data_IF_513407360785
#
_entry.id   IF_513407360785
#
_cell.length_a   1.000
_cell.length_b   1.000
_cell.length_c   1.000
_cell.angle_alpha   90.00
_cell.angle_beta   90.00
_cell.angle_gamma   90.00
#
_symmetry.space_group_name_H-M   'P 1'
#
loop_
_entity.id
_entity.type
_entity.pdbx_description
1 polymer ?
2 non-polymer ?
3 non-polymer ?
4 water ?
#
# COMPACT_ATOMS: atom_id res chain seq x y z
N UNK A 14 -6.25 -7.81 -21.11
CA UNK A 14 -4.91 -7.69 -20.54
C UNK A 14 -4.91 -6.81 -19.30
N UNK A 15 -5.73 -5.76 -19.32
CA UNK A 15 -5.76 -4.82 -18.19
C UNK A 15 -6.29 -5.55 -16.95
N UNK A 16 -5.68 -5.37 -15.78
CA UNK A 16 -6.13 -6.13 -14.61
C UNK A 16 -7.44 -5.57 -14.06
N UNK A 17 -8.32 -6.49 -13.67
CA UNK A 17 -9.58 -6.13 -13.02
C UNK A 17 -9.38 -6.03 -11.50
N UNK A 18 -8.47 -5.14 -11.12
CA UNK A 18 -8.14 -4.97 -9.71
C UNK A 18 -9.34 -4.51 -8.91
N UNK A 19 -10.05 -3.50 -9.41
CA UNK A 19 -11.20 -2.94 -8.72
C UNK A 19 -12.45 -3.72 -9.15
N UNK A 20 -13.03 -4.45 -8.20
CA UNK A 20 -14.29 -5.15 -8.41
C UNK A 20 -15.34 -4.62 -7.45
N UNK A 21 -16.60 -4.75 -7.83
CA UNK A 21 -17.67 -4.22 -7.03
C UNK A 21 -17.75 -2.71 -7.14
N UNK A 22 -18.57 -2.14 -6.25
CA UNK A 22 -18.84 -0.71 -6.24
C UNK A 22 -18.60 -0.11 -4.86
N UNK A 23 -17.72 -0.71 -4.07
CA UNK A 23 -17.34 -0.21 -2.76
C UNK A 23 -15.84 0.09 -2.73
N UNK A 24 -15.43 1.20 -2.13
CA UNK A 24 -14.00 1.53 -2.09
C UNK A 24 -13.24 0.57 -1.19
N UNK A 25 -12.02 0.26 -1.61
CA UNK A 25 -11.18 -0.66 -0.83
C UNK A 25 -10.60 0.05 0.38
N UNK A 26 -10.68 -0.60 1.54
CA UNK A 26 -10.13 -0.08 2.78
C UNK A 26 -8.85 -0.86 3.08
N UNK A 27 -7.73 -0.15 3.17
CA UNK A 27 -6.43 -0.76 3.42
C UNK A 27 -5.94 -0.37 4.82
N UNK A 28 -5.32 -1.33 5.50
CA UNK A 28 -4.71 -1.09 6.81
C UNK A 28 -3.27 -0.63 6.61
N UNK A 29 -2.94 0.53 7.18
CA UNK A 29 -1.61 1.09 7.01
C UNK A 29 -0.55 0.19 7.64
N UNK A 30 0.31 -0.38 6.80
CA UNK A 30 1.34 -1.32 7.23
C UNK A 30 0.74 -2.42 8.10
N UNK A 31 -0.41 -2.93 7.67
CA UNK A 31 -1.15 -3.92 8.42
C UNK A 31 -1.94 -3.38 9.60
N UNK A 32 -2.01 -2.07 9.76
CA UNK A 32 -2.67 -1.48 10.90
C UNK A 32 -1.70 -1.21 12.03
N UNK A 33 -0.69 -0.37 11.76
CA UNK A 33 0.42 -0.18 12.67
C UNK A 33 0.00 0.49 13.99
N UNK A 34 -1.15 1.13 14.03
CA UNK A 34 -1.55 1.82 15.26
C UNK A 34 -1.97 0.85 16.36
N UNK A 35 -2.43 -0.35 15.99
CA UNK A 35 -2.92 -1.33 16.95
C UNK A 35 -1.97 -2.49 17.19
N UNK A 36 -1.18 -2.87 16.19
CA UNK A 36 -0.27 -4.01 16.28
C UNK A 36 1.04 -3.61 15.64
N UNK A 37 2.13 -4.32 15.96
CA UNK A 37 3.43 -3.99 15.37
C UNK A 37 3.40 -4.02 13.85
N UNK A 38 3.92 -2.96 13.24
CA UNK A 38 3.80 -2.79 11.79
C UNK A 38 4.48 -3.92 11.04
N UNK A 39 3.85 -4.32 9.93
CA UNK A 39 4.34 -5.32 8.99
C UNK A 39 4.43 -6.72 9.57
N UNK A 40 3.89 -6.96 10.76
CA UNK A 40 3.93 -8.28 11.38
C UNK A 40 2.61 -9.01 11.19
N UNK A 41 2.66 -10.33 11.35
CA UNK A 41 1.45 -11.14 11.22
C UNK A 41 0.43 -10.77 12.28
N UNK A 42 0.88 -10.36 13.47
CA UNK A 42 -0.04 -9.90 14.50
C UNK A 42 -0.87 -8.72 13.99
N UNK A 43 -0.33 -7.92 13.07
CA UNK A 43 -1.07 -6.81 12.50
C UNK A 43 -1.98 -7.26 11.36
N UNK A 44 -1.46 -8.13 10.49
CA UNK A 44 -2.24 -8.56 9.33
C UNK A 44 -3.42 -9.43 9.76
N UNK A 45 -3.22 -10.28 10.77
CA UNK A 45 -4.33 -11.08 11.28
C UNK A 45 -5.39 -10.20 11.93
N UNK A 46 -4.97 -9.23 12.75
CA UNK A 46 -5.91 -8.37 13.46
C UNK A 46 -6.69 -7.51 12.49
N UNK A 47 -6.01 -6.93 11.49
CA UNK A 47 -6.70 -6.09 10.52
C UNK A 47 -7.66 -6.91 9.67
N UNK A 48 -7.25 -8.11 9.24
CA UNK A 48 -8.13 -8.96 8.47
C UNK A 48 -9.36 -9.34 9.28
N UNK A 49 -9.19 -9.61 10.58
CA UNK A 49 -10.33 -9.87 11.45
C UNK A 49 -11.22 -8.64 11.56
N UNK A 50 -10.62 -7.45 11.62
CA UNK A 50 -11.37 -6.20 11.71
C UNK A 50 -12.01 -5.79 10.39
N UNK A 51 -12.00 -6.66 9.37
CA UNK A 51 -12.82 -6.44 8.19
C UNK A 51 -12.24 -5.54 7.13
N UNK A 52 -10.92 -5.38 7.08
CA UNK A 52 -10.32 -4.58 6.01
C UNK A 52 -10.31 -5.39 4.72
N UNK A 53 -10.25 -4.66 3.59
CA UNK A 53 -10.20 -5.30 2.29
C UNK A 53 -8.79 -5.71 1.87
N UNK A 54 -7.77 -5.12 2.47
CA UNK A 54 -6.41 -5.47 2.10
C UNK A 54 -5.40 -4.76 2.97
N UNK A 55 -4.14 -4.88 2.59
CA UNK A 55 -3.02 -4.35 3.34
C UNK A 55 -2.25 -3.37 2.48
N UNK A 56 -1.99 -2.18 3.02
CA UNK A 56 -0.99 -1.28 2.47
C UNK A 56 0.36 -1.64 3.10
N UNK A 57 1.41 -1.71 2.29
CA UNK A 57 2.68 -2.20 2.80
C UNK A 57 3.82 -1.70 1.93
N UNK A 58 5.04 -2.03 2.34
CA UNK A 58 6.27 -1.65 1.67
C UNK A 58 7.15 -2.88 1.54
N UNK A 59 8.11 -2.81 0.61
CA UNK A 59 9.02 -3.92 0.38
C UNK A 59 10.46 -3.39 0.38
N UNK A 60 11.36 -4.19 0.95
CA UNK A 60 12.79 -3.95 0.91
C UNK A 60 13.47 -5.23 0.48
N UNK A 61 14.60 -5.10 -0.22
CA UNK A 61 15.33 -6.25 -0.72
C UNK A 61 16.46 -6.60 0.24
N UNK A 62 16.69 -7.90 0.42
CA UNK A 62 17.72 -8.40 1.31
C UNK A 62 19.02 -8.63 0.55
N UNK A 63 20.03 -9.12 1.27
CA UNK A 63 21.25 -9.57 0.61
C UNK A 63 20.97 -10.78 -0.27
N UNK A 64 20.02 -11.63 0.14
CA UNK A 64 19.60 -12.78 -0.65
C UNK A 64 18.82 -12.38 -1.89
N UNK A 65 18.55 -11.08 -2.07
CA UNK A 65 17.68 -10.58 -3.14
C UNK A 65 16.28 -11.17 -3.00
N UNK A 66 15.74 -11.11 -1.78
CA UNK A 66 14.39 -11.55 -1.47
C UNK A 66 13.64 -10.40 -0.84
N UNK A 67 12.49 -10.04 -1.41
CA UNK A 67 11.70 -8.93 -0.88
C UNK A 67 11.09 -9.29 0.46
N UNK A 68 11.19 -8.37 1.42
CA UNK A 68 10.56 -8.55 2.73
C UNK A 68 9.61 -7.39 2.97
N UNK A 69 8.61 -7.65 3.81
CA UNK A 69 7.61 -6.65 4.18
C UNK A 69 8.26 -5.75 5.22
N UNK A 70 8.74 -4.58 4.80
CA UNK A 70 9.51 -3.70 5.66
C UNK A 70 9.53 -2.30 5.09
N UNK A 71 9.52 -1.29 5.97
CA UNK A 71 9.47 0.11 5.55
C UNK A 71 10.85 0.75 5.55
N UNK A 72 11.51 0.81 6.70
CA UNK A 72 12.79 1.50 6.80
C UNK A 72 13.87 0.75 6.04
N UNK A 73 14.91 1.50 5.64
CA UNK A 73 16.08 0.89 5.06
C UNK A 73 16.91 0.16 6.09
N UNK A 74 16.68 0.44 7.38
CA UNK A 74 17.39 -0.21 8.47
C UNK A 74 16.38 -0.83 9.42
N UNK A 75 16.82 -1.88 10.12
CA UNK A 75 15.95 -2.62 11.02
C UNK A 75 16.01 -2.04 12.43
N UNK A 76 16.68 -0.89 12.59
CA UNK A 76 16.93 -0.36 13.92
C UNK A 76 15.66 0.09 14.62
N UNK A 77 14.69 0.62 13.87
CA UNK A 77 13.52 1.22 14.50
C UNK A 77 12.56 0.17 15.03
N UNK A 78 12.33 -0.90 14.27
CA UNK A 78 11.28 -1.85 14.57
C UNK A 78 11.76 -3.21 15.03
N UNK A 79 13.08 -3.45 15.08
CA UNK A 79 13.61 -4.73 15.52
C UNK A 79 14.66 -4.51 16.60
N UNK A 80 15.13 -5.62 17.16
CA UNK A 80 16.21 -5.61 18.13
C UNK A 80 17.59 -5.61 17.49
N UNK A 81 17.66 -5.62 16.16
CA UNK A 81 18.93 -5.65 15.45
C UNK A 81 19.38 -4.26 15.03
N UNK A 82 20.42 -4.25 14.19
CA UNK A 82 21.02 -3.01 13.72
C UNK A 82 21.57 -3.23 12.32
N UNK A 83 21.50 -2.19 11.50
CA UNK A 83 22.04 -2.22 10.17
C UNK A 83 20.97 -2.20 9.09
N UNK A 84 21.45 -2.09 7.85
CA UNK A 84 20.55 -2.04 6.71
C UNK A 84 20.04 -3.42 6.35
N UNK A 85 18.83 -3.47 5.79
CA UNK A 85 18.28 -4.74 5.32
C UNK A 85 19.10 -5.28 4.16
N UNK A 86 19.69 -4.40 3.36
CA UNK A 86 20.51 -4.83 2.23
C UNK A 86 21.80 -5.50 2.66
N UNK A 87 22.21 -5.37 3.92
CA UNK A 87 23.41 -6.02 4.42
C UNK A 87 23.11 -7.27 5.25
N UNK A 88 21.85 -7.57 5.51
CA UNK A 88 21.45 -8.74 6.27
C UNK A 88 20.90 -9.81 5.37
N UNK A 89 21.10 -11.06 5.77
CA UNK A 89 20.44 -12.16 5.08
C UNK A 89 19.03 -12.33 5.61
N UNK A 90 18.20 -13.02 4.81
CA UNK A 90 16.85 -13.35 5.25
C UNK A 90 16.87 -14.18 6.52
N UNK A 91 17.86 -15.07 6.66
CA UNK A 91 17.95 -15.90 7.86
C UNK A 91 18.31 -15.06 9.07
N UNK A 92 19.23 -14.10 8.90
CA UNK A 92 19.60 -13.24 10.03
C UNK A 92 18.46 -12.29 10.38
N UNK A 93 17.79 -11.73 9.37
CA UNK A 93 16.66 -10.85 9.62
C UNK A 93 15.55 -11.57 10.37
N UNK A 94 15.36 -12.84 10.06
CA UNK A 94 14.26 -13.62 10.61
C UNK A 94 14.52 -14.06 12.05
N UNK A 95 15.73 -13.87 12.57
CA UNK A 95 15.96 -14.10 14.00
C UNK A 95 15.59 -12.89 14.84
N UNK A 96 15.28 -11.76 14.20
CA UNK A 96 14.97 -10.55 14.92
C UNK A 96 13.50 -10.51 15.30
N UNK A 97 13.19 -9.68 16.30
CA UNK A 97 11.82 -9.49 16.79
C UNK A 97 11.31 -8.19 16.19
N UNK A 98 10.42 -8.31 15.19
CA UNK A 98 9.85 -7.12 14.55
C UNK A 98 8.79 -6.43 15.41
N UNK A 99 8.60 -6.90 16.64
CA UNK A 99 7.72 -6.27 17.61
C UNK A 99 8.48 -5.80 18.85
N UNK A 100 9.81 -5.71 18.77
CA UNK A 100 10.62 -5.46 19.95
C UNK A 100 10.39 -4.07 20.52
N UNK A 101 10.04 -3.10 19.66
CA UNK A 101 9.91 -1.71 20.07
C UNK A 101 8.47 -1.20 20.01
N UNK A 102 7.50 -2.08 19.77
CA UNK A 102 6.10 -1.67 19.80
C UNK A 102 5.68 -1.45 21.24
N UNK A 103 5.23 -0.23 21.55
CA UNK A 103 4.80 0.12 22.89
C UNK A 103 3.30 0.43 22.90
N UNK A 104 2.61 -0.08 23.92
CA UNK A 104 1.25 0.33 24.18
C UNK A 104 1.28 1.63 25.00
N UNK A 105 0.09 2.18 25.28
CA UNK A 105 0.02 3.43 26.02
C UNK A 105 0.41 3.28 27.47
N UNK A 106 0.53 2.05 27.98
CA UNK A 106 1.05 1.84 29.32
C UNK A 106 2.57 2.01 29.39
N UNK A 107 3.24 2.09 28.25
CA UNK A 107 4.68 2.09 28.19
C UNK A 107 5.30 0.71 28.05
N UNK A 108 4.49 -0.34 28.09
CA UNK A 108 4.99 -1.71 27.97
C UNK A 108 5.21 -2.07 26.51
N UNK A 109 5.99 -3.13 26.30
CA UNK A 109 6.13 -3.74 24.98
C UNK A 109 5.47 -5.12 25.01
N UNK A 110 4.14 -5.19 24.88
CA UNK A 110 3.45 -6.45 25.15
C UNK A 110 3.68 -7.54 24.12
N UNK A 111 4.26 -7.22 22.96
CA UNK A 111 4.49 -8.20 21.91
C UNK A 111 5.96 -8.54 21.72
N UNK A 112 6.83 -8.03 22.60
CA UNK A 112 8.25 -8.36 22.51
C UNK A 112 8.48 -9.81 22.92
N UNK A 113 9.14 -10.57 22.05
CA UNK A 113 9.44 -11.96 22.31
C UNK A 113 8.29 -12.92 22.11
N UNK A 114 7.14 -12.44 21.65
CA UNK A 114 5.98 -13.29 21.45
C UNK A 114 5.99 -13.89 20.05
N UNK A 115 5.06 -14.82 19.82
CA UNK A 115 4.96 -15.46 18.52
C UNK A 115 4.39 -14.49 17.47
N UNK A 116 4.64 -14.82 16.21
CA UNK A 116 4.14 -14.06 15.06
C UNK A 116 4.65 -12.62 15.07
N UNK A 117 5.85 -12.40 15.63
CA UNK A 117 6.48 -11.09 15.70
C UNK A 117 7.69 -11.01 14.79
N UNK A 118 7.73 -11.83 13.75
CA UNK A 118 8.89 -11.92 12.87
C UNK A 118 8.62 -11.24 11.54
N UNK A 119 9.71 -10.84 10.87
CA UNK A 119 9.60 -10.22 9.56
C UNK A 119 9.09 -11.24 8.55
N UNK A 120 8.33 -10.76 7.57
CA UNK A 120 7.76 -11.60 6.53
C UNK A 120 8.29 -11.17 5.17
N UNK A 121 8.46 -12.15 4.29
CA UNK A 121 8.76 -11.87 2.90
C UNK A 121 7.47 -11.56 2.14
N UNK A 122 7.61 -10.90 1.00
CA UNK A 122 6.44 -10.61 0.18
C UNK A 122 5.85 -11.87 -0.42
N UNK A 123 6.63 -12.94 -0.53
CA UNK A 123 6.11 -14.19 -1.05
C UNK A 123 5.18 -14.85 -0.04
N UNK A 124 5.62 -14.95 1.22
CA UNK A 124 4.79 -15.57 2.24
C UNK A 124 3.53 -14.75 2.52
N UNK A 125 3.60 -13.42 2.32
CA UNK A 125 2.41 -12.60 2.51
C UNK A 125 1.34 -12.93 1.48
N UNK A 126 1.74 -13.20 0.23
CA UNK A 126 0.78 -13.51 -0.82
C UNK A 126 0.15 -14.88 -0.61
N UNK A 127 0.97 -15.88 -0.27
CA UNK A 127 0.45 -17.23 -0.05
C UNK A 127 -0.45 -17.30 1.18
N UNK A 128 -0.12 -16.54 2.22
CA UNK A 128 -0.81 -16.68 3.49
C UNK A 128 -2.15 -15.95 3.51
N UNK A 129 -2.26 -14.83 2.79
CA UNK A 129 -3.50 -14.06 2.71
C UNK A 129 -3.95 -13.98 1.25
N UNK A 130 -4.42 -15.09 0.67
CA UNK A 130 -4.74 -15.10 -0.76
C UNK A 130 -6.01 -14.35 -1.12
N UNK A 131 -6.79 -13.89 -0.14
CA UNK A 131 -8.02 -13.16 -0.39
C UNK A 131 -7.90 -11.67 -0.12
N UNK A 132 -6.72 -11.20 0.31
CA UNK A 132 -6.54 -9.79 0.60
C UNK A 132 -5.91 -9.08 -0.59
N UNK A 133 -6.28 -7.82 -0.76
CA UNK A 133 -5.69 -6.96 -1.78
C UNK A 133 -4.43 -6.31 -1.25
N UNK A 134 -3.41 -6.22 -2.09
CA UNK A 134 -2.10 -5.73 -1.69
C UNK A 134 -1.82 -4.41 -2.39
N UNK A 135 -1.64 -3.35 -1.60
CA UNK A 135 -1.20 -2.05 -2.09
C UNK A 135 0.23 -1.86 -1.58
N UNK A 136 1.20 -2.14 -2.44
CA UNK A 136 2.59 -2.28 -2.03
C UNK A 136 3.41 -1.12 -2.60
N UNK A 137 4.40 -0.68 -1.82
CA UNK A 137 5.24 0.46 -2.17
C UNK A 137 6.68 -0.02 -2.33
N UNK A 138 7.25 0.23 -3.50
CA UNK A 138 8.66 -0.08 -3.77
C UNK A 138 9.52 1.00 -3.14
N UNK A 139 10.17 0.66 -2.02
CA UNK A 139 10.87 1.65 -1.20
C UNK A 139 12.31 1.91 -1.64
N UNK A 140 13.01 0.88 -2.11
CA UNK A 140 14.41 1.04 -2.47
C UNK A 140 14.55 2.04 -3.62
N UNK A 141 15.51 2.94 -3.47
CA UNK A 141 15.71 4.00 -4.44
C UNK A 141 16.17 3.43 -5.79
N UNK A 142 15.82 4.08 -6.90
CA UNK A 142 16.25 3.57 -8.21
C UNK A 142 17.75 3.55 -8.38
N UNK A 143 18.45 4.53 -7.79
CA UNK A 143 19.90 4.61 -7.92
C UNK A 143 20.60 3.44 -7.24
N UNK A 144 19.97 2.86 -6.22
CA UNK A 144 20.60 1.81 -5.43
C UNK A 144 20.70 0.51 -6.23
N UNK A 145 21.54 -0.40 -5.73
CA UNK A 145 21.63 -1.73 -6.34
C UNK A 145 20.35 -2.53 -6.09
N UNK A 146 19.79 -2.40 -4.88
CA UNK A 146 18.56 -3.11 -4.56
C UNK A 146 17.40 -2.61 -5.40
N UNK A 147 17.40 -1.33 -5.75
CA UNK A 147 16.32 -0.77 -6.53
C UNK A 147 16.35 -1.17 -7.99
N UNK A 148 17.50 -1.64 -8.47
CA UNK A 148 17.60 -2.03 -9.88
C UNK A 148 16.92 -3.36 -10.12
N UNK A 149 17.03 -4.29 -9.17
CA UNK A 149 16.51 -5.65 -9.35
C UNK A 149 15.18 -5.88 -8.65
N UNK A 150 14.75 -4.96 -7.79
CA UNK A 150 13.52 -5.09 -7.02
C UNK A 150 12.26 -5.13 -7.90
N UNK A 151 12.10 -4.26 -8.91
CA UNK A 151 10.91 -4.36 -9.77
C UNK A 151 10.75 -5.71 -10.45
N UNK A 152 11.84 -6.31 -10.91
CA UNK A 152 11.75 -7.63 -11.54
C UNK A 152 11.37 -8.69 -10.51
N UNK A 153 12.05 -8.68 -9.35
CA UNK A 153 11.73 -9.64 -8.29
C UNK A 153 10.31 -9.43 -7.79
N UNK A 154 9.82 -8.19 -7.80
CA UNK A 154 8.44 -7.94 -7.41
C UNK A 154 7.48 -8.61 -8.37
N UNK A 155 7.71 -8.48 -9.67
CA UNK A 155 6.82 -9.09 -10.66
C UNK A 155 6.90 -10.61 -10.59
N UNK A 156 8.10 -11.16 -10.42
CA UNK A 156 8.25 -12.61 -10.34
C UNK A 156 7.47 -13.18 -9.16
N UNK A 157 7.46 -12.47 -8.04
CA UNK A 157 6.70 -12.93 -6.88
C UNK A 157 5.20 -12.85 -7.15
N UNK A 158 4.75 -11.76 -7.77
CA UNK A 158 3.35 -11.65 -8.17
C UNK A 158 3.01 -12.74 -9.18
N UNK A 159 3.91 -12.99 -10.13
CA UNK A 159 3.62 -13.97 -11.16
C UNK A 159 3.59 -15.38 -10.59
N UNK A 160 4.46 -15.70 -9.64
CA UNK A 160 4.52 -17.05 -9.11
C UNK A 160 3.28 -17.38 -8.29
N UNK A 161 2.60 -16.39 -7.73
CA UNK A 161 1.42 -16.61 -6.90
C UNK A 161 0.13 -16.27 -7.61
N UNK A 162 0.18 -15.99 -8.92
CA UNK A 162 -1.02 -15.75 -9.73
C UNK A 162 -1.87 -14.62 -9.16
N UNK A 163 -1.22 -13.61 -8.61
CA UNK A 163 -1.89 -12.50 -7.94
C UNK A 163 -1.88 -11.23 -8.77
N UNK A 164 -1.95 -11.36 -10.11
CA UNK A 164 -1.90 -10.19 -10.97
C UNK A 164 -3.07 -9.25 -10.73
N UNK A 165 -4.22 -9.78 -10.35
CA UNK A 165 -5.46 -9.02 -10.27
C UNK A 165 -5.76 -8.50 -8.87
N UNK A 166 -4.87 -8.74 -7.88
CA UNK A 166 -5.15 -8.33 -6.52
C UNK A 166 -3.98 -7.58 -5.87
N UNK A 167 -3.00 -7.14 -6.65
CA UNK A 167 -1.86 -6.40 -6.12
C UNK A 167 -1.75 -5.07 -6.86
N UNK A 168 -1.43 -4.02 -6.11
CA UNK A 168 -1.24 -2.68 -6.66
C UNK A 168 0.16 -2.21 -6.30
N UNK A 169 1.00 -2.02 -7.31
CA UNK A 169 2.41 -1.66 -7.13
C UNK A 169 2.57 -0.17 -7.38
N UNK A 170 3.04 0.55 -6.37
CA UNK A 170 3.28 1.99 -6.46
C UNK A 170 4.66 2.28 -5.89
N UNK A 171 5.05 3.56 -5.97
CA UNK A 171 6.34 3.99 -5.45
C UNK A 171 6.35 5.51 -5.36
N UNK A 172 7.16 6.03 -4.44
CA UNK A 172 7.39 7.46 -4.38
C UNK A 172 8.21 7.94 -5.57
N UNK A 173 9.09 7.09 -6.10
CA UNK A 173 9.89 7.42 -7.26
C UNK A 173 9.14 7.01 -8.52
N UNK A 174 8.97 7.95 -9.45
CA UNK A 174 8.33 7.63 -10.73
C UNK A 174 9.11 6.55 -11.48
N UNK A 175 10.44 6.52 -11.31
CA UNK A 175 11.26 5.58 -12.08
C UNK A 175 11.01 4.14 -11.68
N UNK A 176 10.66 3.89 -10.41
CA UNK A 176 10.38 2.52 -10.01
C UNK A 176 9.06 2.03 -10.62
N UNK A 177 8.05 2.89 -10.65
CA UNK A 177 6.83 2.57 -11.39
C UNK A 177 7.14 2.41 -12.87
N UNK A 178 8.06 3.22 -13.39
CA UNK A 178 8.46 3.12 -14.78
C UNK A 178 9.10 1.76 -15.04
N UNK A 179 9.97 1.31 -14.14
CA UNK A 179 10.70 0.07 -14.38
C UNK A 179 9.87 -1.16 -14.03
N UNK A 180 8.90 -1.04 -13.12
CA UNK A 180 8.03 -2.18 -12.87
C UNK A 180 7.02 -2.35 -14.00
N UNK A 181 6.53 -1.24 -14.57
CA UNK A 181 5.51 -1.32 -15.60
C UNK A 181 6.06 -1.88 -16.90
N UNK A 182 7.35 -1.64 -17.19
CA UNK A 182 7.93 -2.20 -18.41
C UNK A 182 8.03 -3.71 -18.30
N UNK A 183 8.24 -4.24 -17.10
CA UNK A 183 8.30 -5.68 -16.91
C UNK A 183 6.90 -6.27 -16.83
N UNK A 184 5.99 -5.61 -16.12
CA UNK A 184 4.66 -6.14 -15.86
C UNK A 184 3.73 -6.07 -17.06
N UNK A 185 4.13 -5.39 -18.14
CA UNK A 185 3.34 -5.27 -19.36
C UNK A 185 1.95 -4.67 -19.11
N UNK A 186 1.80 -3.88 -18.05
CA UNK A 186 0.49 -3.36 -17.71
C UNK A 186 -0.47 -4.41 -17.20
N UNK A 187 0.01 -5.60 -16.85
CA UNK A 187 -0.82 -6.66 -16.31
C UNK A 187 -1.01 -6.55 -14.79
N UNK A 188 -0.43 -5.53 -14.16
CA UNK A 188 -0.59 -5.27 -12.74
C UNK A 188 -0.91 -3.79 -12.56
N UNK A 189 -1.94 -3.49 -11.77
CA UNK A 189 -2.30 -2.11 -11.52
C UNK A 189 -1.15 -1.37 -10.85
N UNK A 190 -0.92 -0.13 -11.29
CA UNK A 190 0.18 0.67 -10.79
C UNK A 190 -0.34 2.01 -10.28
N UNK A 191 0.38 2.57 -9.31
CA UNK A 191 0.03 3.88 -8.81
C UNK A 191 0.49 4.99 -9.72
N UNK A 192 -0.18 6.13 -9.60
CA UNK A 192 0.14 7.30 -10.41
C UNK A 192 1.26 8.10 -9.75
N UNK A 193 2.26 8.47 -10.54
CA UNK A 193 3.33 9.31 -10.05
C UNK A 193 2.87 10.77 -9.98
N UNK A 194 3.57 11.54 -9.15
CA UNK A 194 3.22 12.95 -8.99
C UNK A 194 3.49 13.74 -10.27
N UNK A 195 4.54 13.36 -11.02
CA UNK A 195 4.84 14.04 -12.27
C UNK A 195 3.78 13.75 -13.33
N UNK A 196 3.28 12.51 -13.36
CA UNK A 196 2.27 12.15 -14.34
C UNK A 196 0.95 12.87 -14.09
N UNK A 197 0.62 13.12 -12.83
CA UNK A 197 -0.59 13.89 -12.51
C UNK A 197 -0.39 15.36 -12.84
N UNK A 198 0.80 15.89 -12.57
CA UNK A 198 1.10 17.28 -12.90
C UNK A 198 0.96 17.53 -14.40
N UNK A 199 1.47 16.60 -15.22
CA UNK A 199 1.35 16.73 -16.66
C UNK A 199 -0.01 16.29 -17.18
N UNK A 200 -0.83 15.66 -16.34
CA UNK A 200 -2.24 15.45 -16.69
C UNK A 200 -3.03 16.74 -16.55
N UNK A 201 -2.75 17.52 -15.50
CA UNK A 201 -3.40 18.82 -15.34
C UNK A 201 -3.02 19.76 -16.47
N UNK A 202 -1.78 19.67 -16.96
CA UNK A 202 -1.33 20.57 -18.02
C UNK A 202 -2.02 20.28 -19.34
N UNK A 203 -2.06 19.00 -19.73
CA UNK A 203 -2.77 18.63 -20.95
C UNK A 203 -4.28 18.83 -20.82
N UNK A 204 -4.80 18.95 -19.60
CA UNK A 204 -6.20 19.31 -19.42
C UNK A 204 -6.46 20.76 -19.80
N UNK A 205 -5.65 21.68 -19.25
CA UNK A 205 -5.84 23.10 -19.56
C UNK A 205 -5.58 23.39 -21.04
N UNK A 206 -4.56 22.74 -21.62
CA UNK A 206 -4.24 22.98 -23.02
C UNK A 206 -5.37 22.48 -23.93
N UNK A 207 -5.74 21.21 -23.79
CA UNK A 207 -6.73 20.58 -24.65
C UNK A 207 -8.16 20.74 -24.15
N UNK A 208 -8.37 21.44 -23.05
CA UNK A 208 -9.70 21.58 -22.49
C UNK A 208 -10.14 20.32 -21.77
N UNK A 209 -11.44 20.29 -21.43
CA UNK A 209 -12.02 19.12 -20.80
C UNK A 209 -12.02 17.88 -21.67
N UNK A 210 -11.60 18.02 -22.93
CA UNK A 210 -11.51 16.93 -23.88
C UNK A 210 -10.47 15.89 -23.49
N UNK A 211 -9.62 16.15 -22.50
CA UNK A 211 -8.51 15.27 -22.18
C UNK A 211 -8.87 14.32 -21.04
N UNK A 212 -8.34 13.10 -21.13
CA UNK A 212 -8.35 12.14 -20.05
C UNK A 212 -7.10 11.27 -20.17
N UNK A 213 -6.69 10.69 -19.05
CA UNK A 213 -5.54 9.80 -19.09
C UNK A 213 -5.91 8.50 -19.80
N UNK A 214 -5.04 8.01 -20.69
CA UNK A 214 -5.40 6.80 -21.45
C UNK A 214 -5.48 5.54 -20.61
N UNK A 215 -4.64 5.40 -19.59
CA UNK A 215 -4.64 4.25 -18.71
C UNK A 215 -4.96 4.71 -17.28
N UNK A 216 -5.93 4.03 -16.65
CA UNK A 216 -6.33 4.37 -15.31
C UNK A 216 -5.24 3.98 -14.31
N UNK A 217 -4.80 4.95 -13.52
CA UNK A 217 -3.80 4.72 -12.48
C UNK A 217 -4.28 5.34 -11.18
N UNK A 218 -3.93 4.70 -10.06
CA UNK A 218 -4.36 5.13 -8.74
C UNK A 218 -3.42 6.21 -8.21
N UNK A 219 -3.98 7.36 -7.88
CA UNK A 219 -3.22 8.46 -7.30
C UNK A 219 -3.65 8.61 -5.83
N UNK A 220 -2.83 8.08 -4.93
CA UNK A 220 -3.12 8.13 -3.50
C UNK A 220 -2.58 9.42 -2.92
N UNK A 221 -3.43 10.14 -2.20
CA UNK A 221 -3.17 11.48 -1.71
C UNK A 221 -3.32 11.56 -0.21
N UNK A 222 -2.70 12.53 0.45
CA UNK A 222 -3.08 12.87 1.82
C UNK A 222 -4.40 13.63 1.82
N UNK A 223 -5.11 13.54 2.94
CA UNK A 223 -6.34 14.31 3.08
C UNK A 223 -6.07 15.80 3.20
N UNK A 224 -4.86 16.18 3.62
CA UNK A 224 -4.47 17.57 3.77
C UNK A 224 -2.98 17.68 3.52
N UNK A 225 -2.57 18.81 2.95
CA UNK A 225 -1.16 19.09 2.71
C UNK A 225 -0.90 20.57 2.95
N UNK A 226 -0.14 20.87 4.01
CA UNK A 226 0.28 22.23 4.33
C UNK A 226 -0.92 23.18 4.39
N UNK A 227 -1.98 22.74 5.06
CA UNK A 227 -3.16 23.55 5.22
C UNK A 227 -4.16 23.48 4.09
N UNK A 228 -3.87 22.75 3.02
CA UNK A 228 -4.73 22.67 1.86
C UNK A 228 -5.55 21.40 1.94
N UNK A 229 -6.88 21.54 1.97
CA UNK A 229 -7.77 20.39 1.99
C UNK A 229 -7.89 19.81 0.60
N UNK A 230 -7.65 18.51 0.47
CA UNK A 230 -7.70 17.82 -0.81
C UNK A 230 -8.94 16.92 -0.95
N UNK A 231 -9.93 17.10 -0.09
CA UNK A 231 -11.14 16.28 -0.11
C UNK A 231 -12.26 16.90 -0.94
N UNK A 232 -11.96 17.94 -1.72
CA UNK A 232 -12.97 18.62 -2.51
C UNK A 232 -13.69 17.65 -3.45
N UNK A 233 -15.02 17.71 -3.45
CA UNK A 233 -15.80 16.82 -4.30
C UNK A 233 -15.53 17.08 -5.78
N UNK A 234 -15.29 18.34 -6.15
CA UNK A 234 -14.97 18.65 -7.54
C UNK A 234 -13.58 18.16 -7.92
N UNK A 235 -12.65 18.14 -6.97
CA UNK A 235 -11.30 17.63 -7.26
C UNK A 235 -11.33 16.13 -7.48
N UNK A 236 -12.07 15.41 -6.63
CA UNK A 236 -12.21 13.97 -6.82
C UNK A 236 -12.95 13.67 -8.11
N UNK A 237 -14.01 14.42 -8.41
CA UNK A 237 -14.74 14.23 -9.67
C UNK A 237 -13.86 14.57 -10.86
N UNK A 238 -13.07 15.64 -10.75
CA UNK A 238 -12.15 16.00 -11.82
C UNK A 238 -11.16 14.88 -12.09
N UNK A 239 -10.59 14.29 -11.02
CA UNK A 239 -9.65 13.20 -11.19
C UNK A 239 -10.30 12.00 -11.88
N UNK A 240 -11.53 11.66 -11.47
CA UNK A 240 -12.23 10.55 -12.12
C UNK A 240 -12.52 10.86 -13.59
N UNK A 241 -12.83 12.12 -13.89
CA UNK A 241 -13.05 12.50 -15.29
C UNK A 241 -11.75 12.43 -16.08
N UNK A 242 -10.63 12.76 -15.45
CA UNK A 242 -9.31 12.55 -16.03
C UNK A 242 -8.94 11.08 -16.13
N UNK A 243 -9.83 10.17 -15.69
CA UNK A 243 -9.55 8.74 -15.60
C UNK A 243 -8.35 8.48 -14.69
N UNK A 244 -8.22 9.28 -13.64
CA UNK A 244 -7.24 9.05 -12.57
C UNK A 244 -8.02 8.58 -11.35
N UNK A 245 -7.67 7.41 -10.84
CA UNK A 245 -8.40 6.80 -9.73
C UNK A 245 -7.94 7.46 -8.42
N UNK A 246 -8.79 8.25 -7.78
CA UNK A 246 -8.35 8.96 -6.58
C UNK A 246 -8.40 8.07 -5.35
N UNK A 247 -7.34 8.17 -4.53
CA UNK A 247 -7.30 7.46 -3.27
C UNK A 247 -6.71 8.35 -2.20
N UNK A 248 -6.91 7.94 -0.95
CA UNK A 248 -6.46 8.73 0.19
C UNK A 248 -5.87 7.82 1.26
N UNK A 249 -4.80 8.28 1.88
CA UNK A 249 -4.20 7.61 3.03
C UNK A 249 -4.29 8.53 4.24
N UNK A 250 -4.06 7.95 5.42
CA UNK A 250 -4.20 8.71 6.65
C UNK A 250 -5.63 9.05 7.02
N UNK A 251 -6.57 8.20 6.64
CA UNK A 251 -7.99 8.41 6.91
C UNK A 251 -8.34 7.65 8.18
N UNK A 252 -8.54 8.37 9.28
CA UNK A 252 -8.70 7.74 10.59
C UNK A 252 -9.95 8.22 11.31
N UNK A 253 -11.05 8.40 10.56
CA UNK A 253 -12.34 8.69 11.16
C UNK A 253 -13.42 8.15 10.25
N UNK A 254 -14.52 7.70 10.85
CA UNK A 254 -15.57 7.05 10.07
C UNK A 254 -16.33 8.05 9.22
N UNK A 255 -16.44 9.30 9.68
CA UNK A 255 -17.13 10.32 8.90
C UNK A 255 -16.33 10.71 7.67
N UNK A 256 -15.00 10.76 7.79
CA UNK A 256 -14.17 11.02 6.63
C UNK A 256 -14.23 9.85 5.64
N UNK A 257 -14.32 8.63 6.17
CA UNK A 257 -14.43 7.46 5.30
C UNK A 257 -15.72 7.50 4.50
N UNK A 258 -16.83 7.80 5.16
CA UNK A 258 -18.11 7.93 4.46
C UNK A 258 -18.09 9.12 3.50
N UNK A 259 -17.37 10.19 3.87
CA UNK A 259 -17.32 11.38 3.01
C UNK A 259 -16.58 11.09 1.72
N UNK A 260 -15.42 10.43 1.81
CA UNK A 260 -14.67 10.09 0.62
C UNK A 260 -15.37 9.03 -0.22
N UNK A 261 -16.08 8.11 0.44
CA UNK A 261 -16.81 7.08 -0.29
C UNK A 261 -17.94 7.67 -1.12
N UNK A 262 -18.62 8.69 -0.58
CA UNK A 262 -19.71 9.31 -1.30
C UNK A 262 -19.23 10.29 -2.36
N UNK A 263 -17.99 10.78 -2.27
CA UNK A 263 -17.48 11.73 -3.24
C UNK A 263 -16.88 11.05 -4.47
N UNK A 264 -16.46 9.78 -4.35
CA UNK A 264 -15.94 9.05 -5.48
C UNK A 264 -14.57 8.42 -5.27
N UNK A 265 -13.95 8.56 -4.10
CA UNK A 265 -12.67 7.92 -3.86
C UNK A 265 -12.84 6.40 -3.85
N UNK A 266 -11.80 5.70 -4.33
CA UNK A 266 -11.88 4.26 -4.52
C UNK A 266 -10.92 3.45 -3.65
N UNK A 267 -9.91 4.07 -3.05
CA UNK A 267 -9.02 3.39 -2.12
C UNK A 267 -8.86 4.23 -0.87
N UNK A 268 -8.88 3.57 0.28
CA UNK A 268 -8.74 4.22 1.58
C UNK A 268 -7.69 3.46 2.37
N UNK A 269 -6.63 4.14 2.78
CA UNK A 269 -5.62 3.59 3.66
C UNK A 269 -5.83 4.18 5.05
N UNK A 270 -5.97 3.32 6.05
CA UNK A 270 -6.26 3.76 7.41
C UNK A 270 -5.28 3.12 8.39
N UNK A 271 -4.82 3.95 9.34
CA UNK A 271 -4.02 3.44 10.45
C UNK A 271 -4.87 2.70 11.47
N UNK A 272 -6.17 2.95 11.48
CA UNK A 272 -7.11 2.38 12.44
C UNK A 272 -8.01 1.37 11.73
N UNK A 273 -7.62 0.11 11.64
CA UNK A 273 -8.45 -0.87 10.91
C UNK A 273 -9.78 -1.18 11.59
N UNK A 274 -9.97 -0.75 12.84
CA UNK A 274 -11.22 -0.99 13.53
C UNK A 274 -12.39 -0.29 12.84
N UNK A 275 -12.13 0.86 12.20
CA UNK A 275 -13.20 1.60 11.54
C UNK A 275 -13.69 0.89 10.28
N UNK A 276 -12.86 0.04 9.68
CA UNK A 276 -13.26 -0.64 8.45
C UNK A 276 -14.49 -1.52 8.68
N UNK A 277 -14.52 -2.26 9.79
CA UNK A 277 -15.68 -3.07 10.11
C UNK A 277 -16.92 -2.21 10.29
N UNK A 278 -16.77 -1.03 10.90
CA UNK A 278 -17.90 -0.13 11.08
C UNK A 278 -18.36 0.45 9.75
N UNK A 279 -17.42 0.79 8.87
CA UNK A 279 -17.77 1.30 7.55
C UNK A 279 -18.52 0.25 6.73
N UNK A 280 -18.09 -1.01 6.82
CA UNK A 280 -18.72 -2.07 6.04
C UNK A 280 -20.16 -2.31 6.46
N UNK A 281 -20.45 -2.20 7.76
CA UNK A 281 -21.82 -2.38 8.24
C UNK A 281 -22.76 -1.36 7.62
N UNK A 282 -22.26 -0.15 7.34
CA UNK A 282 -23.12 0.89 6.78
C UNK A 282 -23.47 0.60 5.33
N UNK A 283 -22.53 0.04 4.57
CA UNK A 283 -22.72 -0.16 3.13
C UNK A 283 -23.45 -1.47 2.90
N UNK A 284 -24.17 -1.62 1.79
CA UNK A 284 -24.83 -2.89 1.50
C UNK A 284 -23.84 -3.93 0.98
N UNK A 285 -24.24 -5.19 1.15
CA UNK A 285 -23.41 -6.33 0.72
C UNK A 285 -23.42 -6.53 -0.78
N UNK A 286 -24.45 -6.03 -1.49
CA UNK A 286 -24.52 -6.25 -2.93
C UNK A 286 -23.44 -5.47 -3.67
N UNK A 287 -22.96 -4.37 -3.08
CA UNK A 287 -21.92 -3.58 -3.73
C UNK A 287 -20.63 -4.35 -3.89
N UNK A 288 -20.33 -5.26 -2.96
CA UNK A 288 -19.11 -6.04 -3.02
C UNK A 288 -19.21 -7.17 -4.03
#
# INVERSE_FOLDING_TARGET
MAINKNKVITKKQTIPAFFKGNAPYIFAHRGGMALRPEQTQLAFDYAKQLGVDGFETDVRLTKDQQLIVFHDATVDRTTNGSGKVSAHTLAELKKLDAAYHFKDINGLTPYRGHAHTAILTFDELLKQYPDMYINVDLKDAPESYEGSIAPQIMFDTIAENQAFDRVLVTSFYKEQIVRFNKIAQGSVAIGASQQEVTEAFLKYHLLGGRYYQPLAQTFQMPTHFKGIDLTSSRFIKWLNDMNIIPGYYGVNSINLMNDLYQKGAHTIVTDRPDLAQQFKQTIPNKLEHHHHHH
#
